data_IF_838257973307
#
_entry.id   IF_838257973307
#
_cell.length_a   1.000
_cell.length_b   1.000
_cell.length_c   1.000
_cell.angle_alpha   90.00
_cell.angle_beta   90.00
_cell.angle_gamma   90.00
#
_symmetry.space_group_name_H-M   'P 1'
#
loop_
_entity.id
_entity.type
_entity.pdbx_description
1 polymer ?
#
# COMPACT_ATOMS: atom_id res chain seq x y z
N UNK A 1 3.59 -11.16 -0.71
CA UNK A 1 3.04 -10.86 -1.25
C UNK A 1 1.51 -10.71 -0.64
N UNK A 2 0.89 -9.94 -0.05
CA UNK A 2 -0.85 -10.10 0.27
C UNK A 2 -1.55 -10.58 -1.15
N UNK A 3 -2.58 -11.49 -0.96
CA UNK A 3 -2.99 -11.77 -1.86
C UNK A 3 -4.34 -10.77 -2.54
N UNK A 4 -4.37 -11.22 -4.09
CA UNK A 4 -5.38 -9.96 -4.12
C UNK A 4 -5.14 -8.24 -4.18
N UNK A 5 -3.66 -8.64 -4.03
CA UNK A 5 -3.18 -6.59 -3.81
C UNK A 5 -2.57 -6.53 -5.19
N UNK A 6 -2.64 -5.35 -5.62
CA UNK A 6 -1.42 -4.60 -6.64
C UNK A 6 -0.16 -5.24 -6.82
N UNK A 7 0.55 -5.72 -6.05
CA UNK A 7 1.69 -6.14 -5.69
C UNK A 7 1.74 -7.53 -6.44
N UNK A 8 0.72 -8.34 -5.87
CA UNK A 8 0.78 -10.15 -6.20
C UNK A 8 0.31 -9.89 -8.05
N UNK A 9 -0.60 -9.02 -8.36
CA UNK A 9 -0.59 -9.17 -9.90
C UNK A 9 0.69 -8.82 -10.79
N UNK A 10 1.46 -7.23 -10.14
CA UNK A 10 3.08 -7.11 -10.77
C UNK A 10 3.63 -8.18 -10.77
N UNK A 11 4.30 -8.98 -9.29
CA UNK A 11 5.09 -9.65 -9.04
C UNK A 11 4.84 -11.07 -9.83
N UNK A 12 3.43 -11.37 -10.08
CA UNK A 12 2.79 -12.81 -10.60
C UNK A 12 3.50 -12.48 -11.81
N UNK A 13 3.01 -11.54 -13.05
CA UNK A 13 3.19 -10.90 -14.14
C UNK A 13 5.27 -11.29 -14.48
N UNK A 14 5.41 -10.35 -13.66
CA UNK A 14 6.75 -9.95 -14.18
C UNK A 14 7.98 -10.62 -13.33
N UNK A 15 7.91 -11.23 -12.63
CA UNK A 15 9.12 -11.50 -11.60
C UNK A 15 8.25 -13.40 -11.10
N UNK A 16 7.36 -13.98 -11.31
CA UNK A 16 7.14 -15.36 -10.90
C UNK A 16 7.26 -15.57 -12.20
N UNK A 17 6.68 -15.00 -13.53
CA UNK A 17 7.31 -16.21 -15.10
C UNK A 17 8.24 -16.07 -15.41
N UNK A 18 9.02 -15.46 -15.01
CA UNK A 18 10.87 -14.70 -15.14
C UNK A 18 11.56 -16.37 -13.84
N UNK A 19 10.97 -17.26 -13.13
CA UNK A 19 11.72 -18.14 -12.21
C UNK A 19 11.92 -17.28 -10.42
N UNK A 20 11.41 -16.35 -10.39
CA UNK A 20 11.34 -15.46 -8.89
C UNK A 20 10.10 -16.47 -7.96
N UNK A 21 10.50 -17.06 -7.09
CA UNK A 21 9.24 -17.89 -6.00
C UNK A 21 8.64 -16.53 -4.94
N UNK A 22 7.79 -15.95 -6.24
CA UNK A 22 6.62 -15.30 -5.67
C UNK A 22 5.63 -16.22 -4.77
N UNK A 23 5.58 -15.45 -3.47
CA UNK A 23 4.93 -16.40 -2.35
C UNK A 23 3.39 -14.97 -1.84
N UNK A 24 2.42 -15.60 -2.17
CA UNK A 24 0.85 -15.18 -1.72
C UNK A 24 0.60 -15.51 -0.45
N UNK A 25 0.06 -14.41 0.62
CA UNK A 25 0.06 -14.58 1.96
C UNK A 25 -1.71 -14.07 2.19
N UNK A 26 -1.90 -14.24 3.24
CA UNK A 26 -4.19 -13.95 3.55
C UNK A 26 -3.72 -12.66 3.85
N UNK A 27 -2.16 -12.28 4.52
CA UNK A 27 -2.81 -10.81 5.21
C UNK A 27 -0.95 -10.38 5.31
N UNK A 28 -0.75 -9.08 5.75
CA UNK A 28 0.45 -8.17 5.48
C UNK A 28 1.47 -8.97 7.02
N UNK A 29 0.80 -9.34 8.07
CA UNK A 29 1.81 -9.80 9.46
C UNK A 29 2.31 -10.92 9.28
N UNK A 30 1.47 -11.69 8.11
CA UNK A 30 1.94 -13.24 8.03
C UNK A 30 3.71 -12.46 7.20
N UNK A 31 3.38 -11.91 5.98
CA UNK A 31 5.04 -11.32 5.55
C UNK A 31 5.62 -11.12 6.30
N UNK A 32 5.40 -9.75 7.59
CA UNK A 32 6.26 -9.43 7.95
C UNK A 32 7.10 -10.44 8.64
N UNK A 33 6.74 -11.67 9.20
CA UNK A 33 6.31 -12.69 10.42
C UNK A 33 7.32 -14.14 9.15
N UNK A 34 7.71 -13.78 8.33
CA UNK A 34 8.34 -14.64 7.40
C UNK A 34 9.16 -14.52 7.06
N UNK A 35 9.27 -12.56 6.33
CA UNK A 35 10.26 -12.02 6.49
C UNK A 35 11.64 -12.50 7.51
N UNK A 36 11.18 -11.82 9.01
CA UNK A 36 11.64 -11.90 9.90
C UNK A 36 12.44 -12.96 10.28
N UNK A 37 11.61 -14.15 10.53
CA UNK A 37 11.46 -15.44 10.19
C UNK A 37 12.95 -16.25 9.16
N UNK A 38 13.17 -14.78 7.95
CA UNK A 38 14.22 -15.48 7.25
C UNK A 38 13.77 -16.78 6.13
N UNK A 39 12.02 -16.72 5.92
CA UNK A 39 11.82 -17.90 5.21
C UNK A 39 11.51 -16.73 4.26
N UNK A 40 11.11 -15.65 3.68
CA UNK A 40 11.41 -14.60 2.28
C UNK A 40 12.40 -13.88 2.82
N UNK A 41 12.82 -13.51 1.45
CA UNK A 41 14.09 -12.60 1.10
C UNK A 41 14.10 -11.53 0.86
N UNK A 42 12.63 -10.99 0.47
CA UNK A 42 12.14 -9.98 0.45
C UNK A 42 10.80 -9.70 0.25
N UNK A 43 10.15 -8.64 0.08
CA UNK A 43 8.33 -8.36 0.66
C UNK A 43 8.25 -6.67 -0.42
N UNK A 44 7.14 -6.94 -1.22
CA UNK A 44 6.33 -6.14 -2.00
C UNK A 44 4.94 -5.90 -1.47
N UNK A 45 4.90 -4.44 -0.91
CA UNK A 45 4.09 -3.81 -0.50
C UNK A 45 4.00 -2.23 -0.75
N UNK A 46 3.22 -1.24 -0.19
CA UNK A 46 2.90 -0.23 -0.08
C UNK A 46 3.93 0.69 0.55
N UNK A 47 4.52 1.27 0.22
CA UNK A 47 5.61 2.42 0.65
C UNK A 47 5.34 2.54 1.91
N UNK A 48 4.64 3.39 2.23
CA UNK A 48 4.50 4.01 3.34
C UNK A 48 4.18 2.93 4.47
N UNK A 49 3.17 2.05 4.29
CA UNK A 49 2.64 1.06 5.12
C UNK A 49 3.80 -0.10 5.45
N UNK A 50 4.74 -0.10 4.70
CA UNK A 50 6.06 -0.93 5.05
C UNK A 50 6.73 0.18 5.87
N UNK A 51 7.18 1.39 6.15
CA UNK A 51 7.63 2.63 6.60
C UNK A 51 7.37 2.59 7.89
N UNK A 52 5.74 3.40 7.97
CA UNK A 52 5.37 3.03 9.09
C UNK A 52 4.97 2.00 10.33
N UNK A 53 4.74 1.08 9.71
CA UNK A 53 3.84 -0.28 10.29
C UNK A 53 4.69 -0.95 10.03
N UNK A 54 6.06 -1.10 9.71
CA UNK A 54 7.01 -2.28 9.61
C UNK A 54 8.40 -1.79 10.42
N UNK A 55 9.09 -0.73 9.00
CA UNK A 55 10.53 -0.27 9.52
C UNK A 55 10.73 0.45 10.49
N UNK A 56 9.80 1.42 10.34
CA UNK A 56 9.92 1.91 12.00
C UNK A 56 9.88 1.54 13.49
N UNK A 57 9.05 0.06 13.31
CA UNK A 57 8.06 -0.62 14.10
C UNK A 57 9.81 -1.19 14.67
N UNK A 58 9.83 -1.92 16.07
CA UNK A 58 11.16 -3.05 16.60
C UNK A 58 11.28 -4.00 15.67
N UNK A 59 10.13 -4.25 15.03
CA UNK A 59 10.73 -6.12 14.31
C UNK A 59 10.95 -5.32 13.00
N UNK A 60 11.17 -4.41 12.11
CA UNK A 60 11.48 -3.93 10.98
C UNK A 60 12.96 -3.25 10.75
N UNK A 61 13.72 -3.09 11.96
CA UNK A 61 14.90 -2.78 12.83
C UNK A 61 15.87 -3.21 11.82
N UNK A 62 15.83 -4.25 11.95
CA UNK A 62 17.07 -5.43 10.69
C UNK A 62 16.69 -5.14 9.11
N UNK A 63 15.79 -4.45 8.50
CA UNK A 63 15.06 -4.46 7.66
C UNK A 63 15.57 -3.17 6.76
N UNK A 64 15.39 -2.82 5.63
CA UNK A 64 15.41 -1.57 4.77
C UNK A 64 14.93 -1.51 3.75
N UNK A 65 14.42 -0.61 3.19
CA UNK A 65 13.84 -0.70 1.51
C UNK A 65 15.53 -1.40 0.79
N UNK A 66 14.66 -2.07 -0.29
CA UNK A 66 15.44 -2.23 -1.07
C UNK A 66 15.20 -2.23 -2.62
N UNK A 67 15.96 -0.83 -2.56
CA UNK A 67 16.00 0.07 -4.07
C UNK A 67 14.74 0.98 -3.86
N UNK A 68 14.85 1.48 -5.15
CA UNK A 68 13.57 2.93 -5.19
C UNK A 68 11.99 2.46 -5.72
N UNK A 69 11.01 2.95 -5.01
CA UNK A 69 9.63 2.63 -5.28
C UNK A 69 9.38 1.96 -6.97
N UNK A 70 8.83 1.31 -6.70
CA UNK A 70 8.28 0.41 -8.48
C UNK A 70 7.12 1.02 -9.33
N UNK A 71 7.69 1.85 -10.18
CA UNK A 71 6.42 2.73 -10.65
C UNK A 71 5.82 1.92 -12.06
N UNK A 72 4.41 1.55 -12.01
CA UNK A 72 3.90 1.23 -12.82
C UNK A 72 2.63 1.38 -12.67
N UNK A 73 1.95 1.83 -13.92
CA UNK A 73 0.97 2.96 -13.59
C UNK A 73 -0.36 1.79 -14.35
N UNK A 74 -0.04 0.85 -15.00
CA UNK A 74 -0.30 -0.03 -15.13
C UNK A 74 -0.88 -1.52 -13.84
N UNK A 75 0.03 -1.44 -13.12
CA UNK A 75 -0.46 -2.08 -11.88
C UNK A 75 -0.85 -1.70 -10.72
N UNK A 76 -0.70 -0.51 -10.60
CA UNK A 76 -0.26 0.42 -9.45
C UNK A 76 -1.35 1.69 -9.23
N UNK A 77 -1.82 2.18 -10.38
CA UNK A 77 -2.52 2.71 -10.75
C UNK A 77 -2.70 4.25 -10.17
N UNK A 78 -3.25 4.96 -9.89
CA UNK A 78 -3.12 6.45 -9.42
C UNK A 78 -3.56 6.37 -8.20
N UNK A 79 -3.39 6.41 -6.90
CA UNK A 79 -3.31 6.91 -5.63
C UNK A 79 -4.76 5.36 -5.27
N UNK A 80 -5.28 5.92 -4.15
CA UNK A 80 -6.85 4.94 -3.66
C UNK A 80 -7.58 5.90 -3.44
N UNK A 81 -8.84 4.78 -3.46
CA UNK A 81 -10.03 5.29 -3.76
C UNK A 81 -10.94 4.53 -2.73
N UNK A 82 -12.24 5.18 -2.70
CA UNK A 82 -13.26 4.48 -1.88
C UNK A 82 -14.10 3.51 -2.95
N UNK A 83 -13.75 2.26 -3.01
CA UNK A 83 -14.25 1.31 -4.04
C UNK A 83 -15.88 1.02 -3.81
N UNK A 84 -17.00 1.28 -5.06
CA UNK A 84 -18.03 1.03 -4.64
C UNK A 84 -18.47 0.22 -6.24
N UNK A 85 -19.79 -0.09 -5.90
CA UNK A 85 -20.53 -1.02 -7.54
C UNK A 85 -20.56 0.76 -8.20
N UNK A 86 -20.52 0.07 -9.49
CA UNK A 86 -20.47 0.92 -10.42
C UNK A 86 -21.72 2.01 -11.21
N UNK A 87 -22.92 1.76 -10.59
CA UNK A 87 -24.44 2.02 -10.29
C UNK A 87 -24.48 2.53 -8.89
N UNK A 88 -23.79 2.84 -8.30
CA UNK A 88 -24.21 3.43 -6.92
C UNK A 88 -23.83 4.92 -6.84
N UNK A 89 -24.30 5.53 -8.43
CA UNK A 89 -23.56 6.85 -8.39
C UNK A 89 -24.12 8.18 -7.58
N UNK A 90 -24.86 7.95 -6.52
CA UNK A 90 -25.47 9.17 -5.41
C UNK A 90 -24.72 8.65 -4.24
N UNK A 91 -24.22 7.42 -4.33
CA UNK A 91 -23.17 7.42 -2.96
C UNK A 91 -21.64 7.55 -3.28
N UNK A 92 -21.20 7.88 -4.33
CA UNK A 92 -20.14 8.24 -5.26
C UNK A 92 -20.18 9.55 -4.78
N UNK A 93 -21.57 10.05 -5.19
CA UNK A 93 -21.19 11.97 -5.06
C UNK A 93 -21.39 12.15 -3.97
N UNK A 94 -22.24 11.49 -3.08
CA UNK A 94 -21.81 11.61 -1.47
C UNK A 94 -20.17 11.98 -0.78
N UNK A 95 -19.80 10.59 -1.17
CA UNK A 95 -18.38 10.60 -0.88
C UNK A 95 -17.27 11.26 -1.56
N UNK A 96 -17.63 11.65 -2.76
CA UNK A 96 -16.43 12.94 -3.19
C UNK A 96 -17.11 14.11 -2.40
N UNK A 97 -18.12 14.61 -2.34
CA UNK A 97 -18.74 16.11 -1.54
C UNK A 97 -17.87 15.92 -0.14
N UNK A 98 -18.08 14.72 0.62
CA UNK A 98 -17.51 14.55 2.04
C UNK A 98 -15.77 14.95 2.19
N UNK A 99 -15.14 14.14 1.17
CA UNK A 99 -13.66 14.41 0.74
C UNK A 99 -13.29 15.45 0.20
N UNK A 100 -14.11 16.30 -0.73
CA UNK A 100 -14.10 17.54 -1.09
C UNK A 100 -14.01 18.54 0.52
N UNK A 101 -14.71 18.33 0.91
CA UNK A 101 -15.28 19.03 2.57
C UNK A 101 -14.06 18.95 3.50
N UNK A 102 -13.88 17.73 3.55
CA UNK A 102 -13.06 17.50 4.53
C UNK A 102 -11.29 18.01 4.05
N UNK A 103 -10.85 18.29 3.13
CA UNK A 103 -9.84 18.87 2.14
C UNK A 103 -10.07 20.27 2.52
N UNK A 104 -10.97 21.14 2.43
CA UNK A 104 -11.32 22.42 2.00
C UNK A 104 -11.20 23.13 3.86
N UNK A 105 -11.79 22.49 4.33
CA UNK A 105 -11.59 22.65 5.84
C UNK A 105 -10.73 22.28 6.62
N UNK A 106 -9.68 21.70 6.26
CA UNK A 106 -7.99 21.30 7.17
C UNK A 106 -8.15 20.28 7.64
N UNK A 107 -9.73 19.56 7.52
CA UNK A 107 -9.71 18.48 8.48
C UNK A 107 -9.10 17.29 8.19
N UNK A 108 -8.73 16.95 6.93
CA UNK A 108 -7.60 16.05 6.16
C UNK A 108 -6.19 16.36 6.95
N UNK A 109 -5.39 17.48 6.90
CA UNK A 109 -4.23 17.35 6.79
C UNK A 109 -4.16 17.39 8.86
N UNK A 110 -4.89 17.71 9.12
CA UNK A 110 -5.16 17.62 10.81
C UNK A 110 -5.10 15.79 11.17
N UNK A 111 -5.77 15.27 10.34
CA UNK A 111 -5.52 13.46 10.62
C UNK A 111 -4.81 13.07 10.37
N UNK A 112 -3.70 13.24 9.08
CA UNK A 112 -3.09 12.73 8.32
C UNK A 112 -1.44 13.13 8.92
N UNK A 113 -1.23 14.43 9.95
CA UNK A 113 -0.67 14.58 11.07
C UNK A 113 -0.32 13.92 12.42
N UNK A 114 -1.26 13.18 12.15
CA UNK A 114 -1.14 12.10 13.58
C UNK A 114 -0.22 11.14 12.87
N UNK A 115 -0.24 10.34 11.96
CA UNK A 115 0.69 9.53 11.28
C UNK A 115 2.12 9.47 10.28
N UNK A 116 1.37 10.90 9.93
CA UNK A 116 2.66 11.67 8.28
C UNK A 116 3.39 12.67 8.80
N UNK A 117 4.37 12.89 8.96
CA UNK A 117 5.42 14.04 8.79
C UNK A 117 5.40 14.14 7.12
N UNK A 118 5.06 13.73 6.01
CA UNK A 118 5.08 14.40 4.93
C UNK A 118 3.66 14.51 4.00
N UNK A 119 3.93 14.80 3.20
CA UNK A 119 2.42 14.62 2.42
C UNK A 119 2.07 13.62 1.77
N UNK A 120 1.26 12.68 2.55
CA UNK A 120 0.50 11.65 1.72
C UNK A 120 -0.33 11.43 1.21
N UNK A 121 -0.77 13.06 1.26
CA UNK A 121 -2.30 12.91 -0.48
C UNK A 121 -1.70 12.98 -1.57
N UNK A 122 -0.05 13.04 -1.49
CA UNK A 122 0.47 13.26 -3.08
C UNK A 122 0.12 14.24 -4.16
N UNK A 123 -0.24 14.27 -5.41
CA UNK A 123 -0.25 15.61 -6.35
C UNK A 123 -2.30 15.16 -6.10
#
# INVERSE_FOLDING_TARGET
>A
MLQGSTQEAYANDNWRTKGVNVVAYANQDLIYSDLTAGRLDAALQDEVAASEGFLKQPAGKEYAFAGPSVKDKKYFGDGTGVGLRKDDTELKAAFDKALAELRQDGTYDKMAKKYFDFNVYGD
#
